data_IF_493925298573
#
_entry.id   IF_493925298573
#
_cell.length_a   1.000
_cell.length_b   1.000
_cell.length_c   1.000
_cell.angle_alpha   90.00
_cell.angle_beta   90.00
_cell.angle_gamma   90.00
#
_symmetry.space_group_name_H-M   'P 1'
#
loop_
_entity.id
_entity.type
_entity.pdbx_description
1 polymer ?
#
# COMPACT_ATOMS: atom_id res chain seq x y z
N UNK A 1 10.90 3.25 17.39
CA UNK A 1 9.56 3.28 16.03
C UNK A 1 8.56 4.50 16.86
N UNK A 2 7.80 3.60 17.64
CA UNK A 2 6.58 4.24 18.16
C UNK A 2 7.00 5.65 19.37
N UNK A 3 8.40 5.51 20.02
CA UNK A 3 8.92 6.33 20.61
C UNK A 3 9.18 7.76 19.95
N UNK A 4 10.19 6.96 18.58
CA UNK A 4 10.10 8.74 18.26
C UNK A 4 8.94 9.31 17.46
N UNK A 5 8.32 8.92 16.90
CA UNK A 5 6.75 9.06 16.50
C UNK A 5 5.90 9.79 17.53
N UNK A 6 6.44 9.64 19.17
CA UNK A 6 5.48 10.23 19.97
C UNK A 6 3.85 9.89 20.26
N UNK A 7 3.99 8.17 19.72
CA UNK A 7 2.36 7.85 19.30
C UNK A 7 3.11 5.88 20.30
N UNK A 8 1.74 5.56 20.76
CA UNK A 8 1.16 4.03 21.21
C UNK A 8 2.36 3.12 20.47
N UNK A 9 2.64 2.48 21.10
CA UNK A 9 3.02 0.88 19.87
C UNK A 9 2.22 0.55 19.31
N UNK A 10 0.78 0.10 19.63
CA UNK A 10 -0.30 -0.19 19.19
C UNK A 10 -0.55 0.41 18.06
N UNK A 11 -0.84 1.71 18.14
CA UNK A 11 -0.92 2.49 17.30
C UNK A 11 0.38 2.41 15.62
N UNK A 12 1.57 2.43 16.37
CA UNK A 12 2.89 1.92 15.30
C UNK A 12 2.35 1.07 14.17
N UNK A 13 1.68 0.00 15.24
CA UNK A 13 2.04 -1.56 14.23
C UNK A 13 0.77 -1.59 13.43
N UNK A 14 -0.96 -0.83 13.94
CA UNK A 14 -1.78 -0.68 13.16
C UNK A 14 -1.53 -0.07 11.89
N UNK A 15 -0.78 1.29 12.12
CA UNK A 15 -0.19 1.97 10.69
C UNK A 15 0.46 0.96 9.78
N UNK A 16 1.66 0.03 10.58
CA UNK A 16 2.64 -0.78 9.42
C UNK A 16 1.62 -1.30 8.95
N UNK A 17 0.52 -2.22 9.90
CA UNK A 17 -0.01 -2.97 8.60
C UNK A 17 -0.75 -2.56 7.58
N UNK A 18 -1.78 -1.52 8.12
CA UNK A 18 -2.09 -0.99 7.13
C UNK A 18 -1.56 -1.09 5.87
N UNK A 19 -0.39 0.02 5.94
CA UNK A 19 0.80 0.07 4.99
C UNK A 19 0.90 -0.83 4.18
N UNK A 20 1.63 -2.34 4.94
CA UNK A 20 1.78 -3.46 3.93
C UNK A 20 0.65 -3.98 3.22
N UNK A 21 -0.85 -3.99 3.65
CA UNK A 21 -2.06 -4.28 3.10
C UNK A 21 -2.30 -3.28 2.19
N UNK A 22 -1.98 -2.15 2.24
CA UNK A 22 -2.12 -1.13 0.50
C UNK A 22 -1.06 -1.25 -0.17
N UNK A 23 0.17 -2.14 -0.18
CA UNK A 23 1.46 -2.05 -0.68
C UNK A 23 2.32 -1.23 -0.50
N UNK A 24 2.44 -0.70 0.41
CA UNK A 24 3.16 0.85 0.65
C UNK A 24 4.37 0.71 1.05
N UNK A 25 4.42 -0.81 1.55
CA UNK A 25 5.80 -1.28 2.40
C UNK A 25 5.95 -2.96 2.13
N UNK A 26 7.00 -3.31 2.33
CA UNK A 26 7.15 -4.66 2.13
C UNK A 26 7.87 -4.58 3.61
N UNK A 27 7.48 -6.03 4.60
CA UNK A 27 8.38 -6.22 6.03
C UNK A 27 9.02 -7.54 5.51
N UNK A 28 10.60 -7.57 5.54
CA UNK A 28 11.17 -8.81 5.81
C UNK A 28 11.62 -8.93 7.00
N UNK A 29 12.24 -10.47 7.21
CA UNK A 29 12.46 -10.73 8.81
C UNK A 29 14.02 -10.83 8.51
N UNK A 30 15.15 -10.28 9.51
CA UNK A 30 16.72 -10.27 10.01
C UNK A 30 16.92 -11.05 10.92
N UNK A 31 17.16 -11.52 11.63
CA UNK A 31 16.82 -13.06 12.82
C UNK A 31 16.32 -12.18 13.61
N UNK A 32 16.15 -11.07 14.77
CA UNK A 32 15.61 -10.52 15.82
C UNK A 32 14.88 -9.52 15.19
N UNK A 33 15.59 -9.04 14.19
CA UNK A 33 15.02 -7.40 13.51
C UNK A 33 14.37 -7.51 12.41
N UNK A 34 13.59 -6.48 12.39
CA UNK A 34 12.45 -6.56 10.85
C UNK A 34 13.21 -5.61 10.10
N UNK A 35 13.04 -5.50 9.06
CA UNK A 35 13.49 -4.98 7.39
C UNK A 35 12.25 -4.24 7.02
N UNK A 36 12.03 -3.18 6.96
CA UNK A 36 10.98 -2.39 5.99
C UNK A 36 11.22 -1.69 4.45
N UNK A 37 11.03 -2.49 3.92
CA UNK A 37 11.35 -1.98 1.97
C UNK A 37 10.20 -1.20 1.80
N UNK A 38 10.61 0.24 1.30
CA UNK A 38 9.77 1.16 0.74
C UNK A 38 9.11 0.86 -0.20
N UNK A 39 7.78 0.93 -0.90
CA UNK A 39 7.79 0.64 -2.51
C UNK A 39 8.33 2.23 -3.11
N UNK A 40 9.14 2.24 -3.99
CA UNK A 40 9.57 3.47 -4.57
C UNK A 40 8.36 3.79 -5.57
N UNK A 41 7.69 2.98 -6.05
CA UNK A 41 6.53 3.39 -6.77
C UNK A 41 5.78 4.31 -6.89
N UNK A 42 5.20 4.30 -5.33
CA UNK A 42 4.32 5.48 -4.45
C UNK A 42 5.42 6.36 -3.87
N UNK A 43 6.42 5.38 -3.16
CA UNK A 43 7.10 6.69 -2.48
C UNK A 43 7.80 7.80 -3.12
N UNK A 44 7.31 9.44 -2.21
CA UNK A 44 8.01 10.62 -3.26
C UNK A 44 7.74 10.99 -4.56
N UNK A 45 6.32 10.40 -4.75
CA UNK A 45 5.17 11.13 -5.87
C UNK A 45 4.92 12.41 -5.44
N UNK A 46 6.23 13.61 -5.68
CA UNK A 46 5.26 14.42 -4.82
C UNK A 46 5.88 16.05 -6.34
N UNK A 47 5.78 16.95 -5.87
CA UNK A 47 6.29 18.36 -6.68
C UNK A 47 8.16 17.94 -7.44
N UNK A 48 8.28 18.37 -8.38
CA UNK A 48 9.98 18.33 -9.02
C UNK A 48 10.91 19.00 -7.58
N UNK A 49 11.77 17.83 -7.25
CA UNK A 49 12.28 19.04 -6.07
C UNK A 49 12.64 18.32 -4.40
N UNK A 50 11.73 18.01 -3.98
CA UNK A 50 11.57 17.07 -3.32
C UNK A 50 12.64 16.09 -2.88
N UNK A 51 13.14 16.36 -1.87
CA UNK A 51 14.14 15.60 -1.54
C UNK A 51 13.90 13.72 -1.84
N UNK A 52 15.53 13.53 -3.01
CA UNK A 52 15.45 12.18 -2.76
C UNK A 52 15.46 11.08 -1.43
N UNK A 53 15.06 10.05 -1.87
CA UNK A 53 15.39 8.74 -1.28
C UNK A 53 16.07 7.70 -2.41
N UNK A 54 17.47 8.50 -2.60
CA UNK A 54 18.09 8.04 -3.81
C UNK A 54 19.09 7.07 -2.53
N UNK A 55 18.84 5.97 -2.37
CA UNK A 55 19.63 4.90 -1.22
C UNK A 55 18.86 3.43 -2.05
N UNK A 56 19.01 3.06 -3.00
CA UNK A 56 19.26 1.44 -3.42
C UNK A 56 20.05 0.69 -2.50
N UNK A 57 19.47 -0.09 -1.51
CA UNK A 57 19.63 -0.81 -1.16
C UNK A 57 19.77 -1.93 -1.68
N UNK A 58 20.96 -3.17 -1.82
CA UNK A 58 20.46 -4.95 -1.77
C UNK A 58 20.41 -5.13 -0.76
N UNK A 59 19.36 -5.89 -0.30
CA UNK A 59 19.59 -6.49 1.22
C UNK A 59 19.17 -8.35 1.32
N UNK A 60 20.48 -9.39 1.13
CA UNK A 60 20.33 -10.53 1.26
C UNK A 60 19.83 -10.60 2.46
N UNK A 61 18.53 -11.34 2.78
CA UNK A 61 18.29 -12.53 3.77
C UNK A 61 17.93 -13.96 3.65
N UNK A 62 18.22 -15.08 4.62
CA UNK A 62 17.90 -15.84 4.72
C UNK A 62 16.04 -16.27 4.52
N UNK A 63 16.09 -17.10 3.43
CA UNK A 63 14.08 -17.76 3.34
C UNK A 63 13.99 -18.01 4.49
N UNK A 64 14.72 -18.58 5.31
CA UNK A 64 14.35 -20.06 6.29
C UNK A 64 13.32 -18.88 7.27
N UNK A 65 14.27 -17.41 7.15
CA UNK A 65 13.94 -16.25 8.47
C UNK A 65 12.55 -15.57 8.23
N UNK A 66 11.48 -16.26 7.13
CA UNK A 66 10.68 -15.06 6.58
C UNK A 66 9.16 -16.16 7.33
N UNK A 67 8.44 -15.59 7.13
CA UNK A 67 6.67 -15.92 7.74
C UNK A 67 6.48 -16.29 6.72
N UNK A 68 6.81 -16.26 5.41
CA UNK A 68 5.76 -16.47 4.31
C UNK A 68 6.65 -17.03 2.92
N UNK A 69 6.42 -17.84 2.21
CA UNK A 69 7.20 -18.42 1.02
C UNK A 69 7.91 -16.73 0.13
N UNK A 70 9.03 -17.22 -0.49
CA UNK A 70 9.59 -16.21 -0.85
C UNK A 70 8.64 -15.99 -2.68
N UNK A 71 7.88 -16.80 -3.16
CA UNK A 71 7.14 -16.50 -3.95
C UNK A 71 6.27 -15.46 -3.46
N UNK A 72 5.49 -15.37 -2.89
CA UNK A 72 4.56 -14.69 -1.62
C UNK A 72 4.79 -13.07 -1.94
N UNK A 73 6.51 -13.26 -1.05
CA UNK A 73 6.79 -11.93 -0.85
C UNK A 73 7.53 -11.42 -2.75
N UNK A 74 7.59 -11.74 -3.58
CA UNK A 74 7.93 -11.58 -4.86
C UNK A 74 6.72 -11.02 -5.27
N UNK A 75 5.27 -11.33 -5.08
CA UNK A 75 3.96 -11.31 -5.95
C UNK A 75 3.61 -10.16 -4.78
N UNK A 76 3.52 -10.00 -3.77
CA UNK A 76 3.74 -8.60 -2.74
C UNK A 76 4.53 -7.71 -3.17
N UNK A 77 5.64 -7.80 -3.64
CA UNK A 77 6.54 -6.70 -4.37
C UNK A 77 5.83 -6.37 -5.88
N UNK A 78 5.41 -6.78 -6.60
CA UNK A 78 4.95 -6.67 -8.17
C UNK A 78 3.49 -5.61 -7.51
N UNK A 79 3.81 -4.63 -8.31
CA UNK A 79 2.64 -3.52 -8.60
C UNK A 79 1.60 -3.09 -8.04
N UNK A 80 1.60 -1.86 -8.19
CA UNK A 80 0.24 -1.26 -7.45
C UNK A 80 -1.21 -1.35 -7.93
N UNK A 81 -1.72 -1.73 -7.21
CA UNK A 81 -3.32 -1.61 -7.61
C UNK A 81 -3.64 -0.86 -8.70
N UNK A 82 -4.15 -0.92 -9.54
CA UNK A 82 -4.69 -0.24 -10.52
C UNK A 82 -6.33 0.28 -10.40
N UNK A 83 -5.74 1.61 -10.21
CA UNK A 83 -7.75 2.31 -10.03
C UNK A 83 -8.03 2.66 -11.06
N UNK A 84 -9.21 1.75 -11.66
CA UNK A 84 -9.63 2.24 -13.04
C UNK A 84 -9.97 3.54 -13.35
N UNK A 85 -9.26 3.89 -13.80
CA UNK A 85 -9.25 5.27 -14.74
C UNK A 85 -10.17 5.13 -16.49
N UNK A 86 -11.24 6.41 -16.07
CA UNK A 86 -12.22 6.33 -16.94
C UNK A 86 -11.60 6.85 -18.44
N UNK A 87 -11.29 6.24 -19.05
CA UNK A 87 -11.06 6.57 -20.83
C UNK A 87 -11.99 7.48 -21.01
N UNK A 88 -11.58 8.45 -22.50
CA UNK A 88 -12.54 9.13 -22.84
C UNK A 88 -13.37 9.03 -23.94
N UNK A 89 -15.03 8.88 -23.53
CA UNK A 89 -15.81 8.31 -24.37
C UNK A 89 -16.01 7.30 -23.46
N UNK A 90 -15.28 6.89 -21.99
CA UNK A 90 -16.05 5.72 -21.36
C UNK A 90 -16.76 6.29 -20.44
N UNK A 91 -18.42 6.05 -20.16
CA UNK A 91 -19.27 6.32 -18.96
C UNK A 91 -19.59 5.51 -17.96
N UNK A 92 -19.28 5.81 -16.88
CA UNK A 92 -19.15 5.25 -15.50
C UNK A 92 -20.74 4.67 -15.31
N UNK A 93 -20.79 3.65 -14.89
CA UNK A 93 -21.89 2.84 -14.87
C UNK A 93 -22.07 2.67 -13.29
N UNK A 94 -22.48 3.14 -12.58
CA UNK A 94 -23.16 3.28 -11.29
C UNK A 94 -24.59 2.21 -11.30
N UNK A 95 -24.32 0.64 -10.68
CA UNK A 95 -25.34 -0.01 -10.42
C UNK A 95 -26.28 0.58 -9.60
N UNK A 96 -28.20 0.47 -10.44
CA UNK A 96 -28.62 0.85 -9.34
C UNK A 96 -29.33 -0.41 -8.80
N UNK A 97 -28.11 -1.01 -7.98
CA UNK A 97 -28.60 -1.84 -6.88
C UNK A 97 -29.76 -1.32 -5.39
N UNK A 98 -30.75 -2.12 -5.53
CA UNK A 98 -31.80 -1.26 -4.34
C UNK A 98 -31.07 -1.87 -2.87
N UNK A 99 -30.50 -0.74 -2.54
CA UNK A 99 -30.15 -0.65 -0.66
C UNK A 99 -31.19 -0.20 0.27
N UNK A 100 -30.85 -0.52 1.35
CA UNK A 100 -31.40 -0.20 2.61
C UNK A 100 -31.34 1.52 2.43
N UNK A 101 -32.92 1.90 3.04
CA UNK A 101 -32.82 3.11 3.33
C UNK A 101 -31.67 3.62 4.36
N UNK A 102 -31.55 4.93 3.97
CA UNK A 102 -31.52 6.19 3.14
C UNK A 102 -30.79 5.95 1.88
N UNK A 103 -31.24 5.48 0.96
CA UNK A 103 -30.84 4.99 -0.98
C UNK A 103 -31.35 6.84 -1.15
N UNK A 104 -30.35 6.97 -2.21
CA UNK A 104 -30.87 8.34 -3.08
C UNK A 104 -31.00 7.93 -4.19
N UNK A 105 -30.78 6.68 -4.37
CA UNK A 105 -31.30 6.51 -5.98
C UNK A 105 -31.17 6.90 -7.02
N UNK A 106 -30.53 6.36 -8.21
CA UNK A 106 -29.52 7.48 -9.07
C UNK A 106 -30.24 8.44 -9.77
N UNK A 107 -29.42 9.54 -10.38
CA UNK A 107 -30.57 10.25 -11.03
C UNK A 107 -30.42 10.30 -12.33
N UNK A 108 -31.29 10.44 -13.49
CA UNK A 108 -31.59 10.57 -14.27
C UNK A 108 -30.44 11.82 -15.16
N UNK A 109 -29.07 11.35 -15.45
CA UNK A 109 -28.79 12.96 -16.36
C UNK A 109 -28.94 12.70 -17.71
N UNK A 110 -28.97 14.06 -18.34
CA UNK A 110 -29.53 14.49 -19.72
C UNK A 110 -28.60 14.25 -20.12
#
# INVERSE_FOLDING_TARGET
>A
MAQAMGIADRTAKTAIAALAEAKFIQILKSGKSNVYIINSQVAWQGKRGGRFAAFNAEIIVAETEQAVPVDTLIEESKELQTVPQLMEGERLLVGNEDIDPPDQQEMELP
#
